data_IF_947571684446
#
_entry.id   IF_947571684446
#
_cell.length_a   1.000
_cell.length_b   1.000
_cell.length_c   1.000
_cell.angle_alpha   90.00
_cell.angle_beta   90.00
_cell.angle_gamma   90.00
#
_symmetry.space_group_name_H-M   'P 1'
#
loop_
_entity.id
_entity.type
_entity.pdbx_description
1 polymer ?
#
# COMPACT_ATOMS: atom_id res chain seq x y z
N UNK A 1 -19.39 18.51 7.50
CA UNK A 1 -18.10 17.06 8.64
C UNK A 1 -17.92 16.03 7.47
N UNK A 2 -16.83 15.20 7.35
CA UNK A 2 -16.25 14.42 6.27
C UNK A 2 -15.15 14.47 5.98
N UNK A 3 -14.48 15.58 6.04
CA UNK A 3 -13.55 15.90 5.05
C UNK A 3 -12.14 14.86 5.61
N UNK A 4 -12.34 14.81 6.67
CA UNK A 4 -10.30 14.21 7.43
C UNK A 4 -10.95 12.36 6.81
N UNK A 5 -11.84 12.13 6.83
CA UNK A 5 -12.40 10.30 6.20
C UNK A 5 -12.23 10.74 5.01
N UNK A 6 -12.73 11.27 4.04
CA UNK A 6 -12.34 11.24 2.65
C UNK A 6 -10.89 11.50 2.32
N UNK A 7 -9.96 12.43 3.17
CA UNK A 7 -9.01 12.19 2.79
C UNK A 7 -8.11 11.07 3.68
N UNK A 8 -8.39 10.61 4.35
CA UNK A 8 -7.67 9.42 4.84
C UNK A 8 -7.92 8.02 3.86
N UNK A 9 -9.38 8.06 3.52
CA UNK A 9 -9.45 6.99 2.36
C UNK A 9 -8.53 7.37 1.19
N UNK A 10 -8.45 8.60 0.68
CA UNK A 10 -7.76 8.48 -0.65
C UNK A 10 -5.93 8.10 -0.19
N UNK A 11 -5.62 8.89 1.04
CA UNK A 11 -4.50 8.85 1.38
C UNK A 11 -4.28 6.71 1.50
N UNK A 12 -4.76 6.56 1.96
CA UNK A 12 -5.07 4.83 1.83
C UNK A 12 -4.92 4.24 0.31
N UNK A 13 -5.91 4.80 -0.20
CA UNK A 13 -6.07 4.57 -1.66
C UNK A 13 -4.93 4.46 -2.92
N UNK A 14 -4.12 5.60 -2.51
CA UNK A 14 -2.42 6.35 -2.92
C UNK A 14 -1.36 5.61 -3.11
N UNK A 15 -1.53 4.86 -0.94
CA UNK A 15 -0.46 3.99 -0.79
C UNK A 15 -0.72 2.56 -1.17
N UNK A 16 -1.78 2.25 -1.34
CA UNK A 16 -2.14 0.60 -1.60
C UNK A 16 -1.94 0.66 -3.49
N UNK A 17 -1.55 1.98 -4.10
CA UNK A 17 -1.18 1.49 -5.52
C UNK A 17 0.45 1.70 -5.26
N UNK A 18 0.75 2.58 -4.64
CA UNK A 18 2.72 3.03 -4.74
C UNK A 18 3.26 2.24 -4.21
N UNK A 19 3.10 1.75 -3.07
CA UNK A 19 3.70 0.85 -2.07
C UNK A 19 4.30 -0.54 -2.94
N UNK A 20 2.96 -1.32 -3.60
CA UNK A 20 3.32 -2.74 -4.31
C UNK A 20 4.09 -1.91 -6.01
N UNK A 21 3.34 -0.74 -6.56
CA UNK A 21 4.14 -0.45 -7.92
C UNK A 21 5.57 -0.19 -7.90
N UNK A 22 6.05 0.77 -6.40
CA UNK A 22 7.37 0.93 -6.53
C UNK A 22 8.31 -0.95 -5.99
N UNK A 23 7.21 -1.46 -5.29
CA UNK A 23 7.79 -2.70 -5.25
C UNK A 23 7.99 -3.80 -6.53
N UNK A 24 6.91 -3.53 -7.28
CA UNK A 24 7.21 -4.08 -8.90
C UNK A 24 7.93 -3.88 -9.61
N UNK A 25 7.81 -2.51 -10.03
CA UNK A 25 9.37 -1.82 -10.28
C UNK A 25 11.00 -2.24 -9.87
N UNK A 26 10.77 -1.88 -9.02
CA UNK A 26 12.31 -2.94 -7.60
C UNK A 26 12.48 -4.33 -8.57
N UNK A 27 11.57 -5.34 -8.42
CA UNK A 27 11.42 -6.65 -8.69
C UNK A 27 11.73 -6.58 -10.57
N UNK A 28 11.28 -6.29 -11.04
CA UNK A 28 11.40 -5.76 -12.66
C UNK A 28 12.87 -5.56 -12.72
N UNK A 29 13.27 -4.50 -12.50
CA UNK A 29 14.58 -4.21 -12.02
C UNK A 29 15.87 -5.14 -11.57
N UNK A 30 15.96 -5.67 -10.74
CA UNK A 30 16.48 -6.96 -10.31
C UNK A 30 16.80 -7.97 -10.99
N UNK A 31 16.24 -8.17 -12.66
CA UNK A 31 16.23 -9.21 -13.29
C UNK A 31 16.12 -10.78 -12.63
N UNK A 32 14.82 -10.74 -11.53
CA UNK A 32 14.90 -11.95 -11.10
C UNK A 32 13.67 -12.55 -11.38
N UNK A 33 13.00 -13.73 -11.93
CA UNK A 33 12.20 -14.30 -12.70
C UNK A 33 10.93 -13.67 -11.55
N UNK A 34 9.66 -13.58 -12.27
CA UNK A 34 8.93 -13.50 -11.39
C UNK A 34 7.46 -13.77 -12.08
N UNK A 35 6.68 -15.27 -11.38
CA UNK A 35 5.32 -16.04 -11.73
C UNK A 35 4.36 -16.33 -10.67
N UNK A 36 3.85 -14.79 -10.34
CA UNK A 36 2.64 -14.82 -9.39
C UNK A 36 1.75 -15.79 -10.15
N UNK A 37 1.07 -16.83 -8.86
CA UNK A 37 0.51 -17.73 -9.13
C UNK A 37 0.04 -18.34 -10.91
N UNK A 38 1.53 -18.85 -11.31
CA UNK A 38 2.35 -19.25 -12.44
C UNK A 38 1.90 -18.95 -13.62
N UNK A 39 1.99 -17.57 -13.57
CA UNK A 39 1.83 -16.56 -14.58
C UNK A 39 3.28 -15.93 -14.85
N UNK A 40 3.82 -16.27 -15.67
CA UNK A 40 5.06 -15.66 -15.87
C UNK A 40 5.32 -14.39 -16.18
N UNK A 41 4.93 -13.47 -15.56
CA UNK A 41 4.80 -11.86 -15.75
C UNK A 41 6.31 -11.36 -16.03
N UNK A 42 7.46 -12.14 -15.76
CA UNK A 42 8.72 -11.07 -15.83
C UNK A 42 10.01 -12.34 -16.22
N UNK A 43 10.48 -12.15 -17.29
CA UNK A 43 11.28 -13.47 -17.32
C UNK A 43 12.77 -13.00 -16.82
N UNK A 44 13.51 -14.04 -16.32
CA UNK A 44 14.85 -13.89 -15.77
C UNK A 44 15.94 -12.99 -16.57
N UNK A 45 16.49 -12.33 -16.44
CA UNK A 45 17.54 -11.76 -17.15
C UNK A 45 18.98 -11.58 -16.01
N UNK A 46 19.69 -11.43 -16.76
CA UNK A 46 21.68 -11.49 -15.96
C UNK A 46 21.89 -10.31 -15.57
N UNK A 47 21.43 -9.55 -15.87
CA UNK A 47 21.76 -7.92 -16.46
C UNK A 47 20.81 -6.97 -14.66
N UNK A 48 21.01 -6.23 -14.12
CA UNK A 48 20.04 -5.55 -13.16
C UNK A 48 19.66 -3.61 -13.97
N UNK A 49 18.60 -3.64 -13.82
CA UNK A 49 18.41 -1.93 -14.24
C UNK A 49 18.66 -1.01 -12.84
N UNK A 50 19.59 -0.77 -12.76
CA UNK A 50 19.74 -0.30 -11.17
C UNK A 50 18.41 1.02 -11.08
N UNK A 51 18.55 1.90 -11.95
CA UNK A 51 17.33 3.06 -11.40
C UNK A 51 16.04 2.79 -11.08
N UNK A 52 15.86 1.22 -11.24
CA UNK A 52 14.42 0.83 -11.44
C UNK A 52 14.43 0.48 -9.79
N UNK A 53 15.77 -0.32 -9.30
CA UNK A 53 16.12 -0.95 -7.78
C UNK A 53 15.38 0.55 -6.90
N UNK A 54 16.12 1.66 -7.32
CA UNK A 54 16.62 3.01 -6.12
C UNK A 54 15.21 2.84 -5.27
N UNK A 55 14.36 3.37 -6.60
CA UNK A 55 13.17 3.82 -5.47
C UNK A 55 12.35 2.86 -4.57
N UNK A 56 12.53 1.76 -4.80
CA UNK A 56 12.28 0.69 -4.05
C UNK A 56 13.01 0.04 -2.81
N UNK A 57 14.49 0.20 -3.26
CA UNK A 57 15.36 0.13 -2.08
C UNK A 57 15.30 1.20 -1.02
N UNK A 58 15.01 1.81 -1.26
CA UNK A 58 14.73 3.74 -0.38
C UNK A 58 13.51 3.32 0.17
N UNK A 59 12.25 3.43 -0.54
CA UNK A 59 11.09 4.00 -0.40
C UNK A 59 9.81 2.84 0.23
N UNK A 60 10.23 1.46 -0.11
CA UNK A 60 9.05 0.50 -0.23
C UNK A 60 8.84 0.25 1.34
N UNK A 61 10.31 0.08 2.20
CA UNK A 61 10.01 -0.70 3.81
C UNK A 61 9.32 0.58 4.50
N UNK A 62 9.43 1.65 4.13
CA UNK A 62 8.86 3.16 5.41
C UNK A 62 7.95 2.99 4.66
N UNK A 63 7.41 3.47 3.39
CA UNK A 63 5.75 3.31 2.88
C UNK A 63 4.71 2.66 3.45
N UNK A 64 5.84 1.05 3.52
CA UNK A 64 4.91 0.16 3.82
C UNK A 64 4.59 0.68 5.75
N UNK A 65 5.62 1.02 6.52
CA UNK A 65 5.04 0.99 8.11
C UNK A 65 4.25 2.78 8.00
N UNK A 66 4.07 3.59 6.95
CA UNK A 66 3.27 4.81 6.70
C UNK A 66 2.08 3.78 6.75
N UNK A 67 1.64 3.34 5.86
CA UNK A 67 0.37 2.60 5.03
C UNK A 67 -0.61 1.89 6.53
N UNK A 68 0.37 0.90 7.31
CA UNK A 68 0.45 -0.06 8.61
C UNK A 68 -0.29 0.75 9.57
N UNK A 69 0.40 2.23 9.74
CA UNK A 69 0.20 3.34 10.93
C UNK A 69 -1.27 4.35 10.34
N UNK A 70 -1.21 4.43 8.92
CA UNK A 70 -2.63 4.84 8.49
C UNK A 70 -3.29 3.84 8.75
N UNK A 71 -3.67 2.54 8.29
CA UNK A 71 -4.38 1.52 8.46
C UNK A 71 -4.71 1.60 9.99
N UNK A 72 -4.11 1.42 10.82
CA UNK A 72 -4.30 0.96 12.47
C UNK A 72 -4.59 2.38 12.79
N UNK A 73 -4.83 3.53 12.65
CA UNK A 73 -5.11 4.82 13.05
C UNK A 73 -6.93 4.73 12.01
N UNK A 74 -6.74 4.45 11.17
CA UNK A 74 -8.04 4.63 10.04
C UNK A 74 -9.20 3.60 10.93
N UNK A 75 -8.56 2.12 11.51
CA UNK A 75 -9.74 1.08 12.23
C UNK A 75 -9.68 1.61 13.74
N UNK A 76 -8.92 2.44 14.68
CA UNK A 76 -9.23 3.23 15.25
C UNK A 76 -9.94 4.20 15.48
N UNK A 77 -10.40 5.07 14.58
CA UNK A 77 -10.98 5.78 14.51
C UNK A 77 -12.30 5.00 13.93
N UNK A 78 -12.79 3.75 13.45
CA UNK A 78 -13.90 3.34 13.25
C UNK A 78 -14.91 3.07 14.33
N UNK A 79 -13.71 2.31 15.57
CA UNK A 79 -13.94 1.90 16.59
C UNK A 79 -14.12 3.25 17.79
N UNK A 80 -13.79 4.07 17.49
CA UNK A 80 -13.89 5.22 18.28
C UNK A 80 -15.20 6.24 17.51
N UNK A 81 -15.64 6.14 16.83
CA UNK A 81 -16.79 6.54 16.16
C UNK A 81 -17.93 5.93 16.87
N UNK A 82 -18.18 5.02 16.79
CA UNK A 82 -19.16 3.77 17.56
C UNK A 82 -19.11 3.95 18.98
N UNK A 83 -17.97 4.01 19.33
CA UNK A 83 -17.98 4.10 20.73
C UNK A 83 -18.03 5.31 21.77
N UNK A 84 -17.46 6.30 21.01
CA UNK A 84 -17.47 7.95 21.84
C UNK A 84 -19.09 8.53 20.97
N UNK A 85 -18.68 8.50 19.98
CA UNK A 85 -20.23 9.13 19.05
C UNK A 85 -20.95 8.72 18.59
N UNK A 86 -21.15 7.28 19.21
CA UNK A 86 -22.27 6.67 19.07
C UNK A 86 -22.60 6.16 17.54
N UNK A 87 -21.80 6.78 16.59
CA UNK A 87 -22.21 6.27 15.17
C UNK A 87 -22.17 5.13 14.77
N UNK A 88 -22.49 4.02 14.25
CA UNK A 88 -22.36 2.82 13.89
C UNK A 88 -22.13 3.40 11.90
N UNK A 89 -20.78 3.70 12.02
CA UNK A 89 -20.20 4.04 10.56
C UNK A 89 -19.55 2.45 9.86
N UNK A 90 -19.35 1.40 10.94
CA UNK A 90 -18.70 0.31 10.51
C UNK A 90 -20.26 -0.56 10.10
N UNK A 91 -21.08 -0.27 10.28
CA UNK A 91 -22.35 -0.99 9.53
C UNK A 91 -22.97 -0.55 7.67
N UNK A 92 -22.09 0.58 7.72
CA UNK A 92 -22.03 1.46 6.48
C UNK A 92 -20.66 0.19 5.21
N UNK A 93 -20.01 -0.48 5.95
CA UNK A 93 -18.82 -1.00 5.39
C UNK A 93 -19.42 -2.42 5.15
N UNK A 94 -20.43 -3.46 5.51
CA UNK A 94 -21.11 -4.43 5.75
C UNK A 94 -21.84 -4.86 4.42
#
# INVERSE_FOLDING_TARGET
>A
AGRAAVAGHALIYALMVIVPGISLLRQYGSGKGFSPYGIPLMPVRDEKIAWMMIPGDLFHYWLGFVLMAVVLGHVVMSVLHRVLWKEDVLARMA
#
